data_IF_468659882808
#
_entry.id   IF_468659882808
#
_cell.length_a   1.000
_cell.length_b   1.000
_cell.length_c   1.000
_cell.angle_alpha   90.00
_cell.angle_beta   90.00
_cell.angle_gamma   90.00
#
_symmetry.space_group_name_H-M   'P 1'
#
loop_
_entity.id
_entity.type
_entity.pdbx_description
1 polymer ?
#
# COMPACT_ATOMS: atom_id res chain seq x y z
N UNK A 1 -1.48 -25.89 -8.08
CA UNK A 1 -0.85 -23.89 -7.86
C UNK A 1 -0.49 -23.56 -9.55
N UNK A 2 -1.43 -22.95 -9.82
CA UNK A 2 -1.68 -22.24 -11.49
C UNK A 2 -0.22 -20.98 -11.48
N UNK A 3 0.89 -21.57 -12.17
CA UNK A 3 1.86 -20.56 -11.82
C UNK A 3 1.73 -19.62 -13.25
N UNK A 4 1.81 -18.48 -13.04
CA UNK A 4 1.74 -17.59 -13.65
C UNK A 4 2.58 -16.87 -14.64
N UNK A 5 2.62 -18.08 -15.68
CA UNK A 5 3.73 -19.07 -16.77
C UNK A 5 3.32 -18.26 -18.08
N UNK A 6 2.00 -17.46 -18.51
CA UNK A 6 1.15 -17.14 -19.89
C UNK A 6 0.81 -15.53 -19.54
N UNK A 7 1.19 -14.46 -18.55
CA UNK A 7 1.73 -13.30 -18.93
C UNK A 7 2.74 -13.33 -19.19
N UNK A 8 3.34 -12.37 -20.41
CA UNK A 8 4.73 -11.97 -20.62
C UNK A 8 5.86 -11.53 -18.99
N UNK A 9 6.73 -11.27 -18.83
CA UNK A 9 7.46 -11.35 -18.36
C UNK A 9 7.59 -10.25 -17.12
N UNK A 10 6.53 -9.30 -17.42
CA UNK A 10 5.99 -8.00 -16.72
C UNK A 10 5.87 -7.87 -15.38
N UNK A 11 5.61 -8.92 -14.96
CA UNK A 11 5.18 -9.62 -13.43
C UNK A 11 5.82 -10.85 -13.16
N UNK A 12 6.42 -10.68 -11.84
CA UNK A 12 6.81 -11.65 -11.00
C UNK A 12 6.84 -11.77 -9.51
N UNK A 13 6.24 -12.72 -9.01
CA UNK A 13 6.10 -12.86 -7.71
C UNK A 13 6.98 -13.16 -6.91
N UNK A 14 7.65 -12.40 -5.92
CA UNK A 14 8.52 -12.95 -4.45
C UNK A 14 7.80 -12.74 -3.11
N UNK A 15 7.95 -14.08 -2.53
CA UNK A 15 7.92 -14.56 -1.89
C UNK A 15 9.00 -14.88 -0.31
N UNK A 16 7.94 -14.28 0.93
CA UNK A 16 8.92 -14.69 1.93
C UNK A 16 9.25 -13.22 2.58
N UNK A 17 10.02 -13.59 4.00
CA UNK A 17 10.34 -12.10 4.63
C UNK A 17 10.57 -10.70 3.65
N UNK A 18 9.60 -9.98 4.10
CA UNK A 18 10.15 -8.50 3.02
C UNK A 18 11.16 -8.25 2.99
N UNK A 19 12.20 -7.64 4.33
CA UNK A 19 13.47 -7.85 4.40
C UNK A 19 14.44 -8.57 3.52
N UNK A 20 14.58 -9.54 3.08
CA UNK A 20 14.90 -10.68 2.06
C UNK A 20 14.46 -10.56 0.64
N UNK A 21 13.16 -10.63 0.24
CA UNK A 21 12.88 -10.87 -0.92
C UNK A 21 12.51 -8.92 -1.36
N UNK A 22 12.51 -7.81 -0.96
CA UNK A 22 12.95 -6.43 -1.59
C UNK A 22 13.97 -6.46 -2.46
N UNK A 23 15.35 -6.61 -1.56
CA UNK A 23 16.98 -7.07 -2.58
C UNK A 23 16.20 -7.75 -3.73
N UNK A 24 15.99 -8.88 -3.27
CA UNK A 24 15.70 -9.96 -4.74
C UNK A 24 15.02 -9.62 -5.65
N UNK A 25 13.91 -9.19 -5.79
CA UNK A 25 13.18 -8.32 -6.67
C UNK A 25 14.34 -7.16 -6.75
N UNK A 26 14.88 -6.32 -6.85
CA UNK A 26 15.45 -5.06 -7.39
C UNK A 26 16.96 -5.63 -7.82
N UNK A 27 17.29 -7.06 -7.21
CA UNK A 27 18.40 -7.03 -8.24
C UNK A 27 18.12 -8.02 -9.43
N UNK A 28 17.02 -8.06 -9.63
CA UNK A 28 16.43 -8.54 -11.27
C UNK A 28 15.72 -7.26 -11.66
N UNK A 29 16.47 -6.06 -11.07
CA UNK A 29 15.56 -5.14 -12.27
C UNK A 29 14.22 -3.98 -11.99
N UNK A 30 13.64 -4.84 -11.30
CA UNK A 30 12.10 -4.89 -11.15
C UNK A 30 11.93 -3.64 -10.47
N UNK A 31 10.96 -3.39 -10.31
CA UNK A 31 10.06 -2.30 -9.38
C UNK A 31 9.06 -2.46 -8.73
N UNK A 32 9.28 -2.40 -7.30
CA UNK A 32 7.98 -3.49 -6.76
C UNK A 32 6.91 -2.83 -6.75
N UNK A 33 5.73 -3.21 -6.71
CA UNK A 33 4.47 -2.50 -6.78
C UNK A 33 3.87 -2.09 -5.92
N UNK A 34 3.02 -0.78 -6.21
CA UNK A 34 2.08 0.24 -5.07
C UNK A 34 1.01 0.13 -4.78
N UNK A 35 -0.21 0.34 -4.39
CA UNK A 35 -1.29 0.01 -4.46
C UNK A 35 -2.13 0.44 -5.28
N UNK A 36 -1.94 1.96 -6.04
CA UNK A 36 -2.57 2.08 -6.62
C UNK A 36 -2.60 1.07 -8.34
N UNK A 37 -1.43 1.05 -8.41
CA UNK A 37 -0.55 -0.32 -9.67
C UNK A 37 -1.74 -1.36 -9.44
N UNK A 38 -1.89 -1.85 -7.91
CA UNK A 38 -2.38 -2.89 -7.74
C UNK A 38 -3.75 -2.88 -7.85
N UNK A 39 -4.45 -2.04 -7.59
CA UNK A 39 -5.97 -1.59 -8.05
C UNK A 39 -6.27 -1.42 -9.66
N UNK A 40 -5.16 -0.96 -10.37
CA UNK A 40 -5.31 -1.08 -11.86
C UNK A 40 -4.97 -2.47 -12.65
N UNK A 41 -4.04 -2.98 -11.90
CA UNK A 41 -4.12 -4.44 -12.25
C UNK A 41 -5.26 -5.33 -11.78
N UNK A 42 -5.40 -4.98 -10.76
CA UNK A 42 -7.30 -6.17 -10.32
C UNK A 42 -8.24 -5.65 -11.44
N UNK A 43 -8.30 -4.25 -12.07
CA UNK A 43 -9.51 -3.55 -12.93
C UNK A 43 -9.05 -4.53 -14.51
N UNK A 44 -7.86 -4.43 -14.79
CA UNK A 44 -7.28 -5.00 -16.11
C UNK A 44 -7.78 -6.34 -16.27
N UNK A 45 -7.31 -7.12 -15.10
CA UNK A 45 -8.31 -8.60 -15.41
C UNK A 45 -9.32 -9.06 -14.62
N UNK A 46 -10.50 -7.97 -14.54
CA UNK A 46 -11.89 -7.75 -13.58
C UNK A 46 -12.48 -8.54 -14.87
N UNK A 47 -12.11 -9.08 -16.27
CA UNK A 47 -12.68 -9.99 -17.04
C UNK A 47 -12.16 -10.93 -17.39
N UNK A 48 -10.70 -11.15 -17.48
CA UNK A 48 -10.32 -11.98 -17.42
C UNK A 48 -10.45 -13.82 -16.77
N UNK A 49 -9.27 -14.86 -17.52
CA UNK A 49 -10.08 -16.32 -17.33
C UNK A 49 -9.49 -16.15 -15.34
N UNK A 50 -10.50 -17.17 -14.75
CA UNK A 50 -11.04 -17.03 -13.36
C UNK A 50 -9.77 -17.00 -12.67
N UNK A 51 -8.83 -18.03 -12.87
CA UNK A 51 -7.77 -18.47 -12.05
C UNK A 51 -6.63 -17.10 -12.25
N UNK A 52 -6.68 -16.19 -13.19
CA UNK A 52 -6.07 -14.94 -13.42
C UNK A 52 -6.42 -14.03 -12.67
N UNK A 53 -7.35 -14.26 -12.89
CA UNK A 53 -8.31 -13.38 -11.43
C UNK A 53 -8.40 -13.25 -10.14
N UNK A 54 -8.78 -14.28 -10.04
CA UNK A 54 -8.50 -14.68 -8.51
C UNK A 54 -7.05 -14.98 -8.17
N UNK A 55 -6.06 -14.95 -9.09
CA UNK A 55 -4.48 -14.17 -8.65
C UNK A 55 -4.10 -13.20 -8.33
N UNK A 56 -5.13 -12.11 -8.96
CA UNK A 56 -4.63 -10.92 -8.50
C UNK A 56 -5.76 -10.52 -7.45
N UNK A 57 -6.91 -10.79 -7.20
CA UNK A 57 -7.44 -10.55 -6.23
C UNK A 57 -6.73 -11.18 -4.43
N UNK A 58 -6.01 -11.83 -5.17
CA UNK A 58 -5.59 -12.06 -4.17
C UNK A 58 -4.61 -11.20 -3.04
N UNK A 59 -3.76 -11.51 -1.77
CA UNK A 59 -2.83 -10.35 -1.12
C UNK A 59 -1.76 -9.96 -1.47
N UNK A 60 -0.98 -8.79 -1.29
CA UNK A 60 0.25 -7.78 -1.93
C UNK A 60 0.72 -6.77 -0.75
N UNK A 61 1.90 -7.22 -0.40
CA UNK A 61 2.93 -5.94 0.11
C UNK A 61 3.22 -5.26 -1.17
N UNK A 62 3.45 -4.13 -0.67
CA UNK A 62 3.68 -2.67 -1.29
C UNK A 62 4.58 -2.19 -1.22
N UNK A 63 5.56 -1.38 -2.04
CA UNK A 63 6.11 0.00 -1.36
C UNK A 63 6.37 0.87 -0.93
N UNK A 64 4.19 1.21 -0.53
CA UNK A 64 3.98 2.77 -0.63
C UNK A 64 4.20 2.34 1.52
N UNK A 65 4.50 2.89 2.22
CA UNK A 65 4.50 3.29 3.55
C UNK A 65 3.60 3.74 4.17
N UNK A 66 3.57 3.25 5.58
CA UNK A 66 3.05 4.23 6.92
C UNK A 66 4.22 4.33 7.66
N UNK A 67 4.21 5.78 8.14
CA UNK A 67 5.46 5.87 9.36
C UNK A 67 4.75 6.51 10.50
N UNK A 68 4.52 5.68 11.34
CA UNK A 68 3.74 5.98 12.82
C UNK A 68 4.74 7.06 13.75
N UNK A 69 4.42 8.31 14.06
CA UNK A 69 5.14 8.82 15.62
C UNK A 69 4.74 8.22 16.67
N UNK A 70 5.80 8.34 17.43
CA UNK A 70 6.05 7.35 18.90
C UNK A 70 4.96 8.29 19.86
N UNK A 71 4.68 9.74 20.10
CA UNK A 71 4.20 10.83 20.96
C UNK A 71 2.91 11.35 20.47
N UNK A 72 2.99 11.04 19.21
CA UNK A 72 1.11 11.58 18.57
C UNK A 72 0.85 10.63 17.96
N UNK A 73 -0.93 10.58 17.80
CA UNK A 73 -1.67 10.03 17.01
C UNK A 73 -1.46 10.73 15.19
N UNK A 74 -0.14 10.99 15.21
CA UNK A 74 -0.10 11.09 13.63
C UNK A 74 0.72 10.56 12.87
N UNK A 75 0.43 9.92 11.60
CA UNK A 75 0.98 9.05 10.33
C UNK A 75 1.79 9.90 9.64
N UNK A 76 2.74 9.61 8.70
CA UNK A 76 3.01 9.75 7.44
C UNK A 76 2.48 8.92 6.24
N UNK A 77 1.92 8.81 5.37
CA UNK A 77 1.99 8.52 4.16
C UNK A 77 3.11 8.48 2.94
N UNK A 78 3.84 7.67 3.07
CA UNK A 78 5.18 8.12 2.09
C UNK A 78 4.67 6.78 1.01
N UNK A 79 4.58 7.62 -0.36
CA UNK A 79 3.94 7.05 -2.07
C UNK A 79 5.77 6.23 -2.21
N UNK A 80 5.74 5.32 -2.88
CA UNK A 80 6.58 4.59 -3.31
C UNK A 80 7.70 4.76 -2.51
N UNK A 81 7.96 4.71 -1.20
CA UNK A 81 8.80 4.65 -0.42
C UNK A 81 9.87 4.35 -0.35
N UNK A 82 10.86 5.60 -0.61
CA UNK A 82 12.73 4.47 -1.18
C UNK A 82 12.91 4.13 0.42
N UNK A 83 12.74 4.23 1.59
CA UNK A 83 13.26 3.30 2.51
C UNK A 83 13.22 2.14 2.57
N UNK A 84 11.68 2.07 1.58
CA UNK A 84 11.57 0.76 1.56
C UNK A 84 12.19 -0.60 0.77
N UNK A 85 12.13 0.40 -0.41
CA UNK A 85 12.60 -0.24 -1.85
C UNK A 85 14.14 -0.27 -1.27
N UNK A 86 15.11 0.16 -0.96
CA UNK A 86 16.18 0.50 -0.40
C UNK A 86 16.56 -0.51 0.61
N UNK A 87 15.68 -0.95 1.31
CA UNK A 87 15.92 -2.11 2.25
C UNK A 87 16.90 -3.64 2.32
N UNK A 88 17.48 -3.79 3.24
CA UNK A 88 18.27 -4.76 3.06
C UNK A 88 18.38 -5.79 3.94
N UNK A 89 19.00 -7.18 3.47
CA UNK A 89 19.41 -8.25 4.32
C UNK A 89 19.71 -7.80 5.72
N UNK A 90 20.60 -7.20 5.50
CA UNK A 90 21.62 -6.74 6.93
C UNK A 90 20.76 -5.29 7.84
N UNK A 91 19.57 -4.87 7.11
CA UNK A 91 18.94 -3.81 8.07
C UNK A 91 18.63 -4.32 9.67
N UNK A 92 19.98 -3.87 10.22
CA UNK A 92 19.53 -4.15 11.77
C UNK A 92 18.38 -3.38 12.62
N UNK A 93 17.87 -2.33 11.42
CA UNK A 93 17.11 -1.05 12.23
C UNK A 93 15.54 -1.57 12.11
N UNK A 94 15.36 -3.41 12.97
CA UNK A 94 14.05 -3.61 12.81
C UNK A 94 13.59 -3.93 14.11
N UNK A 95 12.16 -2.93 14.57
CA UNK A 95 11.92 -3.43 15.69
C UNK A 95 10.61 -4.10 15.98
N UNK A 96 10.17 -4.78 16.43
CA UNK A 96 8.45 -5.40 16.80
C UNK A 96 7.86 -5.48 15.30
N UNK A 97 8.93 -5.79 14.54
CA UNK A 97 8.54 -6.18 12.32
C UNK A 97 8.60 -4.30 11.77
N UNK A 98 8.57 -3.75 12.62
CA UNK A 98 8.57 -2.12 11.92
C UNK A 98 10.15 -2.00 11.92
N UNK A 99 10.83 -1.33 10.23
CA UNK A 99 11.71 -0.44 9.93
C UNK A 99 11.99 0.93 10.96
N UNK A 100 12.99 1.05 11.43
CA UNK A 100 13.64 2.28 12.43
C UNK A 100 13.87 3.47 11.05
N UNK A 101 13.61 4.79 11.33
CA UNK A 101 14.10 5.71 10.92
C UNK A 101 15.59 5.94 10.92
N UNK A 102 15.47 5.53 12.80
CA UNK A 102 17.30 5.62 13.20
C UNK A 102 17.20 5.00 13.78
N UNK A 103 18.17 4.13 14.73
CA UNK A 103 18.60 3.77 16.12
C UNK A 103 18.74 4.56 17.02
N UNK A 104 19.19 5.86 16.39
CA UNK A 104 19.28 6.94 17.55
C UNK A 104 17.93 7.85 17.25
N UNK A 105 17.22 8.53 18.46
CA UNK A 105 16.11 9.12 18.56
C UNK A 105 16.24 10.24 18.02
N UNK A 106 17.14 11.69 18.13
CA UNK A 106 17.11 12.71 17.80
C UNK A 106 17.43 12.81 16.16
N UNK A 107 18.06 11.60 15.44
CA UNK A 107 18.39 11.68 13.84
C UNK A 107 17.21 11.14 13.50
N UNK A 108 16.46 9.82 14.13
CA UNK A 108 15.16 9.26 13.74
C UNK A 108 13.65 10.56 13.73
N UNK A 109 13.76 11.70 14.62
CA UNK A 109 12.90 12.74 14.36
C UNK A 109 13.41 13.55 13.59
N UNK A 110 14.70 14.06 13.06
CA UNK A 110 15.28 14.44 11.94
C UNK A 110 14.53 14.04 10.73
N UNK A 111 14.69 13.03 10.86
CA UNK A 111 14.78 12.20 9.38
C UNK A 111 12.86 12.04 9.09
N UNK A 112 12.11 12.08 10.17
CA UNK A 112 11.17 12.19 10.04
C UNK A 112 9.67 13.54 9.64
N UNK A 113 10.79 14.73 10.20
CA UNK A 113 10.69 16.35 9.67
C UNK A 113 10.83 16.46 8.40
N UNK A 114 12.06 15.71 7.93
CA UNK A 114 12.74 15.86 6.56
C UNK A 114 11.27 15.00 5.54
N UNK A 115 10.84 13.97 6.01
CA UNK A 115 9.98 12.54 5.09
C UNK A 115 8.79 13.84 4.92
N UNK A 116 8.35 14.79 5.98
CA UNK A 116 7.34 15.68 5.53
C UNK A 116 7.44 16.95 4.40
N UNK A 117 8.32 16.91 4.63
CA UNK A 117 8.14 17.60 2.95
C UNK A 117 8.95 17.56 1.93
N UNK A 118 8.53 16.25 1.65
CA UNK A 118 8.91 15.58 0.43
C UNK A 118 7.04 15.40 -0.46
N UNK A 119 7.19 15.84 -1.85
CA UNK A 119 6.18 15.61 -2.15
C UNK A 119 5.46 14.66 -2.53
N UNK A 120 5.97 13.33 -2.43
CA UNK A 120 5.22 12.10 -2.27
C UNK A 120 4.76 12.00 -0.99
N UNK A 121 5.14 12.64 0.36
CA UNK A 121 4.64 11.88 1.42
C UNK A 121 3.45 13.33 2.33
N UNK A 122 2.80 12.04 2.74
CA UNK A 122 1.30 13.06 3.19
C UNK A 122 1.33 12.62 4.96
N UNK A 123 1.09 13.75 5.20
CA UNK A 123 1.27 13.70 6.63
C UNK A 123 -0.18 14.07 7.40
N UNK A 124 -1.39 12.67 8.07
CA UNK A 124 -2.36 12.82 8.94
C UNK A 124 -2.10 13.31 10.26
N UNK A 125 -2.77 14.28 10.34
CA UNK A 125 -2.50 14.24 11.84
C UNK A 125 -3.97 13.75 12.90
N UNK A 126 -3.62 13.31 14.03
CA UNK A 126 -5.00 13.17 14.71
C UNK A 126 -5.61 12.13 14.40
N UNK A 127 -4.79 11.00 13.43
CA UNK A 127 -5.63 9.60 13.38
C UNK A 127 -6.28 9.03 14.11
N UNK A 128 -7.71 9.37 14.56
CA UNK A 128 -8.74 8.42 15.55
C UNK A 128 -8.74 7.34 14.93
N UNK A 129 -8.04 6.79 14.26
CA UNK A 129 -8.40 5.26 13.59
C UNK A 129 -7.63 4.31 14.71
N UNK A 130 -8.26 4.54 15.63
CA UNK A 130 -8.51 3.12 16.64
C UNK A 130 -8.92 1.74 15.72
N UNK A 131 -8.12 0.68 16.20
CA UNK A 131 -7.92 -0.68 15.49
C UNK A 131 -9.18 -1.21 15.57
N UNK A 132 -9.74 -0.18 14.68
CA UNK A 132 -11.62 -0.69 14.55
C UNK A 132 -11.19 -1.45 12.84
N UNK A 133 -11.96 -2.37 12.26
CA UNK A 133 -11.61 -2.42 11.18
C UNK A 133 -12.95 -2.06 10.48
N UNK A 134 -12.54 -0.63 10.08
CA UNK A 134 -13.66 0.57 10.06
C UNK A 134 -14.35 -0.22 8.45
N UNK A 135 -15.31 -0.73 8.84
CA UNK A 135 -16.12 -1.32 7.05
C UNK A 135 -16.83 -0.26 6.86
N UNK A 136 -16.15 0.12 5.86
CA UNK A 136 -16.76 1.09 4.74
C UNK A 136 -18.18 0.90 3.77
N UNK A 137 -18.91 1.59 4.02
CA UNK A 137 -20.24 1.65 2.75
C UNK A 137 -19.03 1.89 1.61
N UNK A 138 -19.65 1.90 0.03
CA UNK A 138 -18.58 2.10 -1.08
C UNK A 138 -18.67 3.67 -0.96
N UNK A 139 -19.58 4.64 -0.85
CA UNK A 139 -19.72 5.73 -0.98
C UNK A 139 -18.81 6.23 -0.04
N UNK A 140 -18.37 5.82 1.39
CA UNK A 140 -17.47 5.95 2.21
C UNK A 140 -16.17 5.85 1.80
N UNK A 141 -15.73 4.82 1.08
CA UNK A 141 -14.43 4.73 0.16
C UNK A 141 -14.33 5.40 -0.21
N UNK A 142 -15.21 5.31 -1.54
CA UNK A 142 -14.86 6.03 -2.39
C UNK A 142 -14.34 7.93 -2.02
N UNK A 143 -15.18 8.39 -0.72
CA UNK A 143 -15.01 9.65 -0.08
C UNK A 143 -13.63 9.68 0.88
N UNK A 144 -12.75 8.77 1.52
CA UNK A 144 -12.05 8.64 1.92
C UNK A 144 -10.69 9.14 1.85
N UNK A 145 -10.23 9.93 2.84
CA UNK A 145 -8.83 10.14 2.57
C UNK A 145 -7.79 9.76 2.25
N UNK A 146 -7.66 8.39 2.88
CA UNK A 146 -6.29 7.32 2.91
C UNK A 146 -6.82 6.67 1.59
N UNK A 147 -7.74 6.17 1.18
CA UNK A 147 -7.95 5.44 -0.21
C UNK A 147 -7.62 6.31 -0.90
N UNK A 148 -7.98 7.60 -0.94
CA UNK A 148 -7.77 8.79 -2.27
C UNK A 148 -6.20 8.74 -2.26
N UNK A 149 -5.51 9.19 -1.44
CA UNK A 149 -4.09 9.13 -1.53
C UNK A 149 -3.48 7.77 -1.86
N UNK A 150 -3.81 6.79 -1.28
CA UNK A 150 -3.72 5.22 -1.73
C UNK A 150 -3.24 4.96 -3.57
N UNK A 151 -4.86 5.37 -4.00
CA UNK A 151 -5.42 4.85 -5.19
C UNK A 151 -4.29 6.19 -6.20
N UNK A 152 -4.49 7.63 -5.62
CA UNK A 152 -3.47 8.38 -6.63
C UNK A 152 -4.27 8.83 -7.55
N UNK A 153 -5.40 8.27 -7.93
CA UNK A 153 -6.11 9.40 -9.10
C UNK A 153 -7.94 8.62 -8.85
N UNK A 154 -8.79 9.47 -8.50
CA UNK A 154 -10.10 9.48 -8.42
C UNK A 154 -11.06 8.93 -8.98
N UNK A 155 -10.83 8.42 -10.36
CA UNK A 155 -11.83 7.26 -11.28
C UNK A 155 -10.68 6.20 -11.23
N UNK A 156 -9.93 5.75 -10.94
CA UNK A 156 -9.19 4.69 -10.13
C UNK A 156 -10.10 4.03 -8.98
N UNK A 157 -9.62 4.80 -8.22
CA UNK A 157 -10.65 4.53 -6.73
C UNK A 157 -12.16 4.23 -7.11
N UNK A 158 -13.27 4.90 -7.99
CA UNK A 158 -14.22 4.66 -8.36
C UNK A 158 -14.52 3.41 -8.75
N UNK A 159 -13.61 3.05 -9.84
CA UNK A 159 -13.79 1.85 -10.77
C UNK A 159 -13.63 0.46 -9.99
N UNK A 160 -12.65 1.43 -9.23
CA UNK A 160 -11.72 -0.89 -8.24
C UNK A 160 -12.53 -0.36 -7.03
N UNK A 161 -13.74 0.67 -6.25
CA UNK A 161 -14.50 0.20 -5.50
C UNK A 161 -15.35 -0.40 -6.16
N UNK A 162 -16.33 -0.07 -7.36
CA UNK A 162 -16.91 -0.56 -8.20
C UNK A 162 -16.80 -2.10 -8.17
N UNK A 163 -15.82 -2.21 -9.08
CA UNK A 163 -15.51 -3.95 -8.72
C UNK A 163 -15.09 -4.80 -7.88
N UNK A 164 -15.07 -4.15 -6.73
CA UNK A 164 -14.21 -4.99 -5.31
C UNK A 164 -15.24 -4.94 -4.61
N UNK A 165 -16.54 -4.30 -4.70
CA UNK A 165 -17.80 -4.34 -3.98
C UNK A 165 -18.96 -5.25 -5.01
N UNK A 166 -18.82 -5.74 -6.00
CA UNK A 166 -19.79 -6.45 -6.99
C UNK A 166 -19.28 -7.48 -6.77
N UNK A 167 -18.13 -7.82 -7.29
CA UNK A 167 -17.21 -9.17 -7.11
C UNK A 167 -17.14 -9.79 -5.52
N UNK A 168 -17.12 -8.98 -4.42
CA UNK A 168 -17.28 -9.41 -2.95
C UNK A 168 -18.85 -9.92 -2.78
N UNK A 169 -19.60 -9.03 -3.34
CA UNK A 169 -21.37 -9.60 -2.84
C UNK A 169 -21.58 -10.66 -3.95
N UNK A 170 -21.29 -10.87 -5.00
CA UNK A 170 -21.38 -12.26 -5.81
C UNK A 170 -20.28 -13.22 -5.21
N UNK A 171 -19.51 -13.40 -4.59
CA UNK A 171 -18.74 -14.59 -4.23
C UNK A 171 -18.88 -14.95 -2.46
N UNK A 172 -19.31 -14.26 -1.90
CA UNK A 172 -18.72 -14.01 -0.72
C UNK A 172 -20.92 -13.60 0.06
N UNK A 173 -20.75 -12.65 -0.53
CA UNK A 173 -22.26 -11.77 -0.10
C UNK A 173 -21.77 -11.08 0.99
N UNK A 174 -20.67 -10.02 0.83
CA UNK A 174 -20.08 -9.03 1.70
C UNK A 174 -20.59 -7.60 1.19
N UNK A 175 -21.12 -7.07 1.87
CA UNK A 175 -21.53 -5.87 1.52
C UNK A 175 -20.37 -4.31 1.98
N UNK A 176 -19.81 -4.86 2.84
CA UNK A 176 -18.85 -3.82 2.91
C UNK A 176 -17.38 -4.66 2.82
N UNK A 177 -16.67 -4.72 1.77
CA UNK A 177 -15.45 -5.56 1.73
C UNK A 177 -14.09 -4.63 1.63
N UNK A 178 -14.29 -3.51 2.34
CA UNK A 178 -13.17 -2.48 2.21
C UNK A 178 -13.29 -1.99 3.53
N UNK A 179 -11.87 -1.92 4.04
CA UNK A 179 -11.40 -1.02 5.21
C UNK A 179 -10.35 -1.13 5.12
N UNK A 180 -10.06 -0.16 6.27
CA UNK A 180 -8.56 0.19 6.56
C UNK A 180 -7.90 -0.32 7.89
N UNK A 181 -6.44 -0.77 8.46
CA UNK A 181 -6.00 -1.33 9.12
C UNK A 181 -4.93 -0.82 9.63
N UNK A 182 -4.77 -0.03 10.48
CA UNK A 182 -3.94 1.10 10.95
C UNK A 182 -2.78 0.41 12.62
N UNK A 183 -1.93 0.47 12.34
CA UNK A 183 -0.83 0.23 13.34
C UNK A 183 -0.55 1.28 14.27
N UNK A 184 -0.30 1.18 15.25
CA UNK A 184 0.94 1.94 16.25
C UNK A 184 1.88 1.70 16.23
N UNK A 185 2.84 2.83 16.53
CA UNK A 185 4.08 3.00 17.20
C UNK A 185 4.05 2.12 18.30
N UNK A 186 5.56 1.00 18.36
CA UNK A 186 5.45 -0.02 19.40
C UNK A 186 6.80 0.65 20.02
N UNK A 187 7.20 1.46 19.98
CA UNK A 187 8.71 2.15 20.01
C UNK A 187 8.70 3.50 20.79
N UNK A 188 9.98 4.09 20.67
CA UNK A 188 10.14 5.73 21.05
C UNK A 188 10.62 6.48 20.26
N UNK A 189 10.64 5.59 18.70
CA UNK A 189 11.35 6.59 18.05
C UNK A 189 10.22 6.31 17.04
N UNK A 190 10.24 6.42 15.58
CA UNK A 190 9.18 6.84 14.44
C UNK A 190 9.47 5.07 13.35
N UNK A 191 8.53 4.83 13.30
CA UNK A 191 8.61 3.46 12.63
C UNK A 191 7.79 3.22 11.29
N UNK A 192 8.46 2.82 10.69
CA UNK A 192 7.63 2.21 8.98
C UNK A 192 7.50 0.97 9.24
N UNK A 193 6.18 0.93 8.56
CA UNK A 193 5.66 -0.32 8.28
C UNK A 193 5.09 0.00 6.50
N UNK A 194 5.05 -1.22 5.42
CA UNK A 194 4.75 -1.48 4.43
C UNK A 194 3.24 -1.61 4.60
N UNK A 195 2.58 -0.78 3.33
CA UNK A 195 1.54 -1.14 3.04
C UNK A 195 1.21 -2.65 2.75
N UNK A 196 -0.09 -3.01 2.73
CA UNK A 196 -0.61 -4.52 2.07
C UNK A 196 -1.83 -4.35 2.06
N UNK A 197 -2.09 -4.80 0.86
CA UNK A 197 -3.41 -4.86 0.19
C UNK A 197 -4.05 -6.31 0.52
N UNK A 198 -4.80 -6.59 1.08
CA UNK A 198 -5.92 -7.49 1.48
C UNK A 198 -6.47 -8.30 0.31
N UNK A 199 -6.58 -9.56 0.17
CA UNK A 199 -7.35 -10.41 -0.66
C UNK A 199 -8.87 -10.58 -0.68
N UNK A 200 -9.31 -10.20 -1.33
CA UNK A 200 -11.09 -10.12 -1.33
C UNK A 200 -12.02 -11.01 -0.88
N UNK A 201 -11.01 -12.51 -0.37
CA UNK A 201 -11.91 -13.36 0.78
C UNK A 201 -11.69 -13.26 2.07
N UNK A 202 -11.26 -12.17 2.31
CA UNK A 202 -10.60 -12.09 3.89
C UNK A 202 -10.53 -10.04 3.87
N UNK A 203 -11.69 -9.60 3.36
CA UNK A 203 -12.01 -8.24 2.85
C UNK A 203 -10.87 -7.74 1.96
N UNK A 204 -10.70 -6.80 0.82
CA UNK A 204 -10.00 -6.45 0.17
C UNK A 204 -9.64 -4.75 0.98
N UNK A 205 -8.63 -4.90 2.49
CA UNK A 205 -8.27 -4.00 3.53
C UNK A 205 -7.11 -3.56 2.82
N UNK A 206 -6.59 -2.46 3.01
CA UNK A 206 -5.04 -1.60 3.45
C UNK A 206 -4.59 -1.79 4.85
N UNK A 207 -3.51 -2.30 4.93
CA UNK A 207 -3.37 -2.65 6.08
C UNK A 207 -1.82 -1.85 6.57
N UNK A 208 -1.78 -0.82 7.46
CA UNK A 208 -0.35 -0.42 8.00
C UNK A 208 0.09 -0.96 9.20
N UNK A 209 -0.32 -1.85 9.43
CA UNK A 209 0.41 -2.77 10.61
C UNK A 209 0.74 -4.13 10.66
N UNK A 210 1.16 -4.16 9.56
CA UNK A 210 1.51 -5.62 9.40
C UNK A 210 3.44 -5.59 9.22
N UNK A 211 4.27 -6.55 9.78
CA UNK A 211 5.94 -6.64 9.85
C UNK A 211 6.50 -7.18 8.89
N UNK A 212 7.66 -6.49 9.07
CA UNK A 212 8.22 -6.66 7.62
C UNK A 212 9.08 -8.03 7.38
N UNK A 213 9.71 -8.43 8.87
CA UNK A 213 9.91 -9.66 8.95
C UNK A 213 9.70 -10.86 9.33
N UNK A 214 8.14 -11.04 9.11
CA UNK A 214 6.94 -11.91 8.55
C UNK A 214 7.38 -12.93 7.84
N UNK A 215 7.03 -13.96 7.79
CA UNK A 215 7.57 -14.89 6.82
C UNK A 215 6.47 -15.09 5.51
N UNK A 216 5.30 -14.47 5.68
CA UNK A 216 4.07 -14.45 4.54
C UNK A 216 3.96 -13.26 3.99
N UNK A 217 4.97 -12.71 3.89
CA UNK A 217 5.06 -11.20 2.65
C UNK A 217 5.20 -11.57 1.33
N UNK A 218 4.53 -11.09 0.13
CA UNK A 218 4.10 -11.06 -1.57
C UNK A 218 4.21 -9.98 -1.71
N UNK A 219 5.61 -9.84 -2.45
CA UNK A 219 5.82 -9.08 -3.25
C UNK A 219 5.36 -8.99 -4.93
N UNK A 220 5.14 -7.96 -5.17
CA UNK A 220 4.97 -8.16 -7.01
C UNK A 220 6.16 -7.78 -7.25
N UNK A 221 7.20 -7.91 -8.34
CA UNK A 221 8.07 -7.04 -9.32
C UNK A 221 7.60 -6.82 -10.72
N UNK A 222 7.30 -5.35 -10.77
CA UNK A 222 7.13 -5.30 -12.30
C UNK A 222 7.91 -4.80 -12.98
N UNK A 223 8.34 -5.13 -14.65
CA UNK A 223 9.12 -4.89 -15.29
C UNK A 223 8.87 -3.51 -15.57
N UNK A 224 10.32 -2.80 -15.64
CA UNK A 224 10.51 -0.92 -16.55
C UNK A 224 9.44 -1.55 -17.67
N UNK A 225 8.49 -1.07 -18.31
CA UNK A 225 8.16 -0.79 -19.98
C UNK A 225 9.16 0.31 -20.21
N UNK A 226 9.58 0.15 -21.31
CA UNK A 226 10.37 1.48 -22.41
C UNK A 226 9.07 2.57 -22.72
N UNK A 227 7.90 2.21 -22.18
CA UNK A 227 6.76 3.03 -22.55
C UNK A 227 6.36 2.80 -21.11
N UNK A 228 6.64 4.42 -20.47
CA UNK A 228 6.74 4.66 -19.07
C UNK A 228 5.15 5.14 -18.69
N UNK A 229 4.21 4.61 -19.39
CA UNK A 229 2.89 5.42 -19.17
C UNK A 229 1.93 4.71 -18.39
N UNK A 230 2.55 3.74 -17.98
CA UNK A 230 2.08 3.67 -16.09
C UNK A 230 2.93 4.90 -15.24
N UNK A 231 3.18 6.52 -16.18
CA UNK A 231 2.97 7.33 -15.89
C UNK A 231 1.47 7.42 -15.17
N UNK A 232 1.36 7.13 -13.97
CA UNK A 232 0.02 7.91 -12.87
C UNK A 232 0.39 9.16 -13.20
N UNK A 233 -0.79 9.88 -13.82
CA UNK A 233 -0.97 11.18 -14.01
C UNK A 233 -0.77 11.36 -12.58
N UNK A 234 0.54 12.32 -12.54
CA UNK A 234 1.18 13.28 -11.03
C UNK A 234 0.17 14.03 -11.00
N UNK A 235 -1.31 14.04 -10.84
CA UNK A 235 -2.14 15.43 -10.15
C UNK A 235 -1.20 15.57 -9.38
N UNK A 236 -0.61 17.03 -9.00
CA UNK A 236 -0.04 17.87 -8.06
C UNK A 236 -1.06 17.42 -6.67
N UNK A 237 -0.86 17.03 -5.58
CA UNK A 237 -1.57 16.30 -4.46
C UNK A 237 -2.36 17.67 -3.37
N UNK A 238 -1.89 18.83 -4.55
CA UNK A 238 -3.19 20.04 -4.51
C UNK A 238 -4.46 19.90 -4.98
N UNK A 239 -4.09 19.28 -6.25
CA UNK A 239 -5.46 18.62 -6.99
C UNK A 239 -6.25 17.26 -6.55
N UNK A 240 -5.24 16.53 -5.89
CA UNK A 240 -6.69 15.55 -4.87
C UNK A 240 -7.15 16.37 -4.07
N UNK A 241 -6.47 17.37 -3.14
CA UNK A 241 -6.98 18.10 -1.99
C UNK A 241 -8.04 19.12 -2.60
N UNK A 242 -7.79 19.69 -3.32
CA UNK A 242 -8.48 20.89 -3.73
C UNK A 242 -10.06 20.81 -4.63
N UNK A 243 -10.44 19.13 -5.15
CA UNK A 243 -11.56 18.71 -5.34
C UNK A 243 -12.50 18.68 -4.34
N UNK A 244 -11.93 19.10 -3.12
CA UNK A 244 -12.55 19.23 -1.73
C UNK A 244 -13.73 20.44 -1.07
N UNK A 245 -13.24 21.96 -2.34
CA UNK A 245 -14.31 22.86 -2.09
C UNK A 245 -15.79 22.69 -2.64
N UNK A 246 -16.33 21.74 -2.30
CA UNK A 246 -18.12 21.48 -2.40
C UNK A 246 -18.22 20.60 -0.85
N UNK A 247 -18.35 21.50 -0.03
CA UNK A 247 -18.76 21.34 1.68
C UNK A 247 -19.00 22.69 2.30
N UNK A 248 -20.18 23.13 2.32
CA UNK A 248 -20.58 23.90 2.84
C UNK A 248 -21.12 23.20 4.03
#
# INVERSE_FOLDING_TARGET
MAKLNETPETYKEFSGKYIKTMPKLRAEGRIPGNISQFMQIRLNYKNGPEAIKNAWLSNYDTCDAVIYHPETQNILIDLDSEMLIKISQDTKKLYNGALLLSENKDEAFAIYEQLKKQSNVIEFKNHKLERTIDFKSKEDVKSDPLWRILARDQALLNDYTDFIYDESEKKYGHETPMSIILGSCKGKTPEIRAWYLGRLGNESYVNGADDLDDGGSRLMGILPTRDSTLNTRKYSLQEILDSRFYLR
#
